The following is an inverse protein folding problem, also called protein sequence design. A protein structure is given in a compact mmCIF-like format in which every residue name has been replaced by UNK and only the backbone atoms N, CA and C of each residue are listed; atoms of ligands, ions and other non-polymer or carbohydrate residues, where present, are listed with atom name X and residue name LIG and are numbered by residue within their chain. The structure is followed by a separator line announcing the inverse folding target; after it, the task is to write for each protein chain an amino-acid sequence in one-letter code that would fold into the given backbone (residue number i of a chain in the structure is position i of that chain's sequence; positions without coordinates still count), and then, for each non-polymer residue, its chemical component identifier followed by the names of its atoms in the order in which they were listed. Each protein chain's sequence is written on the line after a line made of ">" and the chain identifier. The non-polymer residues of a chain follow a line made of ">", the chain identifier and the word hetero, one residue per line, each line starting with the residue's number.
data_IF_187175452725
#
_entry.id   IF_187175452725
#
_cell.length_a   1.000
_cell.length_b   1.000
_cell.length_c   1.000
_cell.angle_alpha   90.00
_cell.angle_beta   90.00
_cell.angle_gamma   90.00
#
_symmetry.space_group_name_H-M   'P 1'
#
loop_
_entity.id
_entity.type
_entity.pdbx_description
1 polymer ?
#
# COMPACT_ATOMS: atom_id res chain seq x y z
N UNK A 1 13.50 -4.99 -16.78
CA UNK A 1 13.94 -5.91 -16.01
C UNK A 1 12.91 -6.52 -14.57
N UNK A 2 11.85 -6.57 -14.00
CA UNK A 2 10.93 -7.16 -12.81
C UNK A 2 11.70 -7.73 -11.80
N UNK A 3 12.18 -6.89 -11.18
CA UNK A 3 13.06 -6.64 -9.91
C UNK A 3 11.77 -7.84 -9.17
N UNK A 4 12.10 -9.01 -8.69
CA UNK A 4 11.18 -10.02 -8.06
C UNK A 4 11.44 -9.07 -6.98
N UNK A 5 10.08 -8.27 -6.78
CA UNK A 5 9.60 -7.92 -4.98
C UNK A 5 9.44 -8.87 -3.91
N UNK A 6 10.02 -9.32 -3.77
CA UNK A 6 9.59 -10.47 -2.42
C UNK A 6 8.30 -9.80 -1.76
N UNK A 7 7.50 -10.39 -1.70
CA UNK A 7 6.15 -10.38 -1.29
C UNK A 7 6.51 -10.51 0.34
N UNK A 8 6.37 -9.29 1.28
CA UNK A 8 6.35 -9.27 2.49
C UNK A 8 5.42 -10.04 3.29
N UNK A 9 4.06 -9.65 2.35
CA UNK A 9 2.79 -9.67 2.76
C UNK A 9 1.94 -10.80 2.12
N UNK A 10 1.45 -11.87 2.76
CA UNK A 10 1.02 -12.75 1.97
C UNK A 10 -0.90 -12.62 2.28
N UNK A 11 -1.49 -11.98 3.54
CA UNK A 11 -1.99 -11.45 4.36
C UNK A 11 -2.84 -10.60 5.02
N UNK A 12 -4.04 -9.92 4.78
CA UNK A 12 -3.95 -8.57 5.54
C UNK A 12 -4.12 -8.33 6.75
N UNK A 13 -3.93 -9.96 7.54
CA UNK A 13 -3.42 -9.68 9.02
C UNK A 13 -2.04 -9.11 9.30
N UNK A 14 -1.31 -9.86 8.24
CA UNK A 14 0.23 -9.61 8.34
C UNK A 14 0.29 -8.10 8.05
N UNK A 15 -0.18 -7.26 7.19
CA UNK A 15 -0.21 -5.83 6.65
C UNK A 15 -0.68 -4.99 8.33
N UNK A 16 -1.79 -5.46 8.67
CA UNK A 16 -2.74 -4.39 9.97
C UNK A 16 -1.04 -4.84 11.14
N UNK A 17 -0.58 -6.34 11.53
CA UNK A 17 0.51 -6.08 11.94
C UNK A 17 1.79 -5.08 12.17
N UNK A 18 1.88 -5.06 10.69
CA UNK A 18 3.02 -4.53 10.48
C UNK A 18 2.65 -2.85 10.56
N UNK A 19 1.36 -2.55 10.18
CA UNK A 19 0.68 -1.43 11.03
C UNK A 19 0.41 -1.28 12.08
N UNK A 20 0.74 -1.89 13.14
CA UNK A 20 0.64 -1.87 14.82
C UNK A 20 -0.96 -1.51 14.63
N UNK A 21 -1.57 -2.01 14.21
CA UNK A 21 -3.36 -1.81 14.46
C UNK A 21 -4.20 -2.82 14.99
N UNK A 22 -4.70 -2.34 15.83
CA UNK A 22 -5.74 -3.05 16.95
C UNK A 22 -7.01 -3.37 16.54
N UNK A 23 -7.62 -4.53 15.63
CA UNK A 23 -8.84 -5.05 14.93
C UNK A 23 -9.54 -3.99 14.14
N UNK A 24 -8.26 -3.65 13.44
CA UNK A 24 -8.44 -3.26 11.89
C UNK A 24 -9.67 -3.59 11.10
N UNK A 25 -10.42 -2.73 10.49
CA UNK A 25 -11.18 -2.88 9.43
C UNK A 25 -10.16 -2.71 8.06
N UNK A 26 -10.39 -3.51 6.98
CA UNK A 26 -9.86 -3.17 5.76
C UNK A 26 -9.89 -1.82 5.28
N UNK A 27 -10.94 -0.81 5.76
CA UNK A 27 -10.69 0.44 5.77
C UNK A 27 -9.71 0.91 6.11
N UNK A 28 -9.31 0.91 7.58
CA UNK A 28 -8.16 1.43 8.12
C UNK A 28 -6.89 1.04 7.76
N UNK A 29 -6.57 -0.10 6.95
CA UNK A 29 -5.39 -0.47 6.38
C UNK A 29 -5.12 0.28 5.12
N UNK A 30 -6.47 0.71 4.52
CA UNK A 30 -6.31 0.89 2.96
C UNK A 30 -6.10 2.52 2.92
N UNK A 31 -6.50 3.42 4.21
CA UNK A 31 -6.51 4.45 4.71
C UNK A 31 -4.96 4.98 4.94
N UNK A 32 -4.60 4.20 5.77
CA UNK A 32 -2.81 4.20 6.28
C UNK A 32 -1.94 3.88 5.06
N UNK A 33 -2.30 2.99 3.71
CA UNK A 33 -1.34 2.65 3.08
C UNK A 33 -1.50 3.86 1.52
N UNK A 34 -2.59 4.02 1.74
CA UNK A 34 -3.02 5.33 1.18
C UNK A 34 -2.00 6.40 1.85
N UNK A 35 -2.20 6.96 2.87
CA UNK A 35 -1.33 8.15 3.65
C UNK A 35 -0.08 7.55 3.62
N UNK A 36 1.25 6.20 3.75
CA UNK A 36 1.91 5.99 3.78
C UNK A 36 2.47 6.33 1.90
N UNK A 37 1.72 5.90 1.20
CA UNK A 37 1.82 5.99 -0.01
C UNK A 37 2.33 7.31 -0.88
N UNK A 38 1.97 8.49 0.04
CA UNK A 38 2.35 9.78 -0.18
C UNK A 38 3.29 10.84 0.13
N UNK A 39 4.57 9.52 1.03
CA UNK A 39 6.02 9.57 1.27
C UNK A 39 7.23 9.75 0.05
N UNK A 40 7.21 10.40 -0.55
CA UNK A 40 8.20 10.70 -1.46
C UNK A 40 9.00 9.67 -2.23
N UNK A 41 9.15 8.87 -1.61
CA UNK A 41 10.08 7.83 -1.70
C UNK A 41 9.40 6.85 -2.65
N UNK A 42 7.82 6.42 -1.78
CA UNK A 42 6.64 5.90 -2.62
C UNK A 42 6.66 6.60 -4.12
N UNK A 43 5.43 7.67 -3.26
CA UNK A 43 4.82 7.94 -4.58
C UNK A 43 5.82 8.40 -6.12
N UNK A 44 7.01 8.64 -5.91
CA UNK A 44 7.79 8.89 -7.35
C UNK A 44 7.93 7.65 -8.03
N UNK A 45 7.54 6.58 -7.53
CA UNK A 45 7.63 5.10 -7.96
C UNK A 45 6.49 4.05 -7.76
N UNK A 46 5.12 4.43 -7.22
CA UNK A 46 4.23 4.09 -7.73
C UNK A 46 3.15 4.91 -7.01
N UNK A 47 2.19 5.14 -7.74
CA UNK A 47 1.04 6.11 -7.88
C UNK A 47 -0.08 5.13 -7.72
N UNK A 48 -0.20 4.01 -7.91
CA UNK A 48 -1.41 2.99 -7.76
C UNK A 48 -2.45 3.02 -7.26
N UNK A 49 -1.63 3.66 -5.70
CA UNK A 49 -2.41 4.05 -4.27
C UNK A 49 -3.43 4.94 -4.53
N UNK A 50 -3.53 5.64 -4.72
CA UNK A 50 -4.31 6.81 -5.32
C UNK A 50 -6.04 6.53 -5.49
N UNK A 51 -5.76 5.70 -6.54
CA UNK A 51 -6.95 4.98 -6.48
C UNK A 51 -7.37 4.34 -5.93
N UNK A 52 -7.09 3.47 -5.19
CA UNK A 52 -6.88 2.25 -4.61
C UNK A 52 -8.53 1.81 -3.44
N UNK A 53 -8.68 2.80 -2.50
CA UNK A 53 -9.83 2.77 -1.90
C UNK A 53 -11.16 3.05 -2.49
N UNK A 54 -10.66 4.21 -3.88
CA UNK A 54 -11.84 4.52 -4.38
C UNK A 54 -12.45 2.91 -5.38
N UNK A 55 -11.52 2.33 -5.46
CA UNK A 55 -11.56 1.17 -6.11
C UNK A 55 -12.54 -0.35 -5.79
N UNK A 56 -12.89 0.04 -4.18
CA UNK A 56 -13.25 -1.19 -3.40
C UNK A 56 -14.43 -1.23 -3.22
N UNK A 57 -15.33 -2.40 -2.86
CA UNK A 57 -16.62 -2.07 -2.64
C UNK A 57 -17.01 -1.73 -1.08
N UNK A 58 -17.64 -1.08 -0.56
CA UNK A 58 -17.92 -0.50 0.68
C UNK A 58 -18.12 -2.02 1.78
N UNK A 59 -18.87 -3.01 1.54
CA UNK A 59 -18.82 -4.54 2.24
C UNK A 59 -17.36 -4.93 2.43
N UNK A 60 -16.70 -5.19 1.76
CA UNK A 60 -15.30 -5.16 1.83
C UNK A 60 -14.09 -4.62 2.62
N UNK A 61 -14.32 -3.11 2.33
CA UNK A 61 -14.22 -2.14 3.26
C UNK A 61 -14.48 -1.92 5.00
N UNK A 62 -15.65 -2.21 5.08
CA UNK A 62 -16.56 -2.42 6.80
C UNK A 62 -16.08 -3.77 7.13
N UNK A 63 -15.32 -4.55 6.52
CA UNK A 63 -15.19 -5.86 7.32
C UNK A 63 -13.82 -5.96 8.29
N UNK A 64 -13.95 -6.32 9.40
CA UNK A 64 -12.82 -6.67 10.27
C UNK A 64 -11.85 -7.43 9.51
N UNK A 65 -10.49 -7.50 9.79
CA UNK A 65 -9.57 -8.30 8.90
C UNK A 65 -9.37 -9.86 9.84
N UNK A 66 -9.47 -9.65 10.63
CA UNK A 66 -10.02 -10.80 11.63
C UNK A 66 -11.26 -12.04 11.14
N UNK A 67 -12.08 -11.26 10.54
CA UNK A 67 -13.12 -12.02 9.93
C UNK A 67 -13.44 -12.22 8.50
N UNK A 68 -11.93 -12.06 7.71
CA UNK A 68 -12.19 -12.36 6.33
C UNK A 68 -11.91 -13.62 6.53
N UNK A 69 -11.13 -14.64 7.12
CA UNK A 69 -11.13 -15.99 7.10
C UNK A 69 -11.97 -16.65 6.92
N UNK A 70 -13.08 -15.98 7.19
CA UNK A 70 -14.03 -16.53 7.86
C UNK A 70 -15.18 -16.98 6.15
N UNK A 71 -15.26 -18.19 5.84
CA UNK A 71 -15.90 -18.68 5.08
C UNK A 71 -15.71 -18.22 3.63
N UNK A 72 -16.33 -17.83 2.61
CA UNK A 72 -16.39 -17.63 1.10
C UNK A 72 -16.42 -16.02 1.19
N UNK A 73 -15.82 -15.13 1.86
CA UNK A 73 -16.18 -14.08 1.86
C UNK A 73 -14.79 -13.56 1.15
N UNK A 74 -13.59 -14.00 1.67
CA UNK A 74 -12.12 -13.87 1.12
C UNK A 74 -12.34 -13.92 -0.52
N UNK A 75 -12.99 -15.33 -0.72
CA UNK A 75 -13.05 -15.83 -2.05
C UNK A 75 -14.17 -14.71 -3.15
N UNK A 76 -14.87 -14.33 -2.37
CA UNK A 76 -15.49 -13.89 -3.61
C UNK A 76 -14.54 -11.99 -3.81
N UNK A 77 -13.82 -11.54 -2.87
CA UNK A 77 -13.30 -10.15 -2.93
C UNK A 77 -12.18 -10.50 -3.42
N UNK A 78 -11.18 -11.45 -3.71
CA UNK A 78 -9.86 -12.22 -3.74
C UNK A 78 -9.11 -11.06 -4.27
N UNK A 79 -9.98 -10.67 -5.78
CA UNK A 79 -9.36 -9.50 -6.81
C UNK A 79 -8.95 -8.45 -6.08
N UNK A 80 -9.77 -7.89 -5.07
CA UNK A 80 -9.51 -6.81 -4.35
C UNK A 80 -8.61 -6.68 -3.15
N UNK A 81 -8.90 -7.96 -2.41
CA UNK A 81 -7.52 -8.48 -1.38
C UNK A 81 -6.37 -8.38 -2.09
N UNK A 82 -6.26 -9.09 -3.57
CA UNK A 82 -4.92 -9.39 -3.84
C UNK A 82 -4.49 -7.34 -4.08
N UNK A 83 -5.23 -6.93 -4.67
CA UNK A 83 -4.70 -4.93 -5.05
C UNK A 83 -4.60 -4.51 -3.88
N UNK A 84 -4.92 -4.90 -2.76
CA UNK A 84 -4.23 -3.91 -1.20
C UNK A 84 -3.03 -4.84 -0.81
N UNK A 85 -2.78 -6.11 -1.37
CA UNK A 85 -2.29 -6.95 -0.54
C UNK A 85 -0.69 -6.29 -2.03
N UNK A 86 -0.79 -6.34 -3.08
CA UNK A 86 0.44 -6.22 -4.07
C UNK A 86 0.73 -4.52 -4.02
N UNK A 87 -0.47 -3.84 -3.79
CA UNK A 87 -0.11 -2.33 -3.31
C UNK A 87 0.87 -2.11 -1.82
N UNK A 88 0.11 -2.86 -0.96
CA UNK A 88 0.74 -3.18 0.49
C UNK A 88 2.15 -3.50 -0.05
N UNK A 89 2.83 -4.23 -0.62
CA UNK A 89 3.78 -4.92 -0.59
C UNK A 89 4.60 -3.97 -1.67
N UNK A 90 4.18 -2.93 -2.48
CA UNK A 90 5.33 -2.36 -3.07
C UNK A 90 5.68 -1.42 -2.77
N UNK A 91 4.54 -0.52 -2.13
CA UNK A 91 4.39 0.43 -0.91
C UNK A 91 6.07 0.27 0.42
N UNK A 92 5.67 -1.31 0.90
CA UNK A 92 6.50 -1.07 2.14
C UNK A 92 8.03 -1.56 1.45
N UNK A 93 8.28 -2.08 0.06
CA UNK A 93 9.22 -2.08 -0.61
C UNK A 93 10.57 -1.09 -0.97
N UNK A 94 9.71 0.06 -1.33
CA UNK A 94 10.07 1.48 -1.83
C UNK A 94 10.20 2.08 -0.67
N UNK A 95 9.65 2.31 0.51
CA UNK A 95 9.41 2.84 2.11
C UNK A 95 11.02 2.21 2.71
N UNK A 96 11.15 0.84 2.58
CA UNK A 96 12.05 0.63 3.36
C UNK A 96 13.63 0.14 2.57
N UNK A 97 13.45 -0.26 1.26
CA UNK A 97 15.13 -0.25 0.34
C UNK A 97 15.81 0.79 0.69
N UNK A 98 16.92 0.46 0.99
CA UNK A 98 18.10 1.61 0.37
C UNK A 98 18.04 2.67 -0.61
N UNK A 99 18.24 3.59 -1.02
CA UNK A 99 17.94 4.40 -1.76
C UNK A 99 19.49 4.81 -2.71
N UNK A 100 19.94 4.63 -3.83
CA UNK A 100 20.63 4.96 -5.00
C UNK A 100 21.07 6.48 -4.80
N UNK A 101 21.76 6.77 -5.27
CA UNK A 101 22.38 8.36 -5.98
C UNK A 101 21.36 8.39 -6.66
N UNK A 102 21.05 7.65 -7.96
CA UNK A 102 19.97 7.57 -9.10
C UNK A 102 18.33 7.83 -7.96
N UNK A 103 17.89 7.57 -7.25
CA UNK A 103 16.76 7.10 -6.41
C UNK A 103 16.47 8.45 -5.76
N UNK A 104 17.61 8.92 -5.39
CA UNK A 104 17.48 10.20 -4.54
C UNK A 104 17.07 11.70 -5.72
N UNK A 105 18.13 11.37 -6.88
CA UNK A 105 17.89 12.37 -8.12
C UNK A 105 16.18 12.29 -8.45
N UNK A 106 15.67 11.12 -8.77
CA UNK A 106 14.43 11.04 -9.23
C UNK A 106 13.39 11.45 -8.40
N UNK A 107 13.90 11.19 -7.07
CA UNK A 107 12.69 11.92 -5.85
C UNK A 107 13.00 13.33 -5.80
N UNK A 108 14.02 13.82 -6.36
CA UNK A 108 14.27 15.36 -5.79
C UNK A 108 13.44 15.75 -7.15
N UNK A 109 13.96 15.16 -8.47
CA UNK A 109 12.85 16.07 -9.95
C UNK A 109 11.84 15.80 -9.64
N UNK A 110 10.76 14.74 -9.33
CA UNK A 110 9.89 14.50 -8.94
C UNK A 110 9.12 16.29 -8.20
N UNK A 111 9.58 16.01 -6.63
CA UNK A 111 9.53 17.13 -5.85
C UNK A 111 9.32 18.41 -6.69
N UNK A 112 10.31 18.84 -7.46
CA UNK A 112 10.37 19.81 -8.40
C UNK A 112 9.49 20.05 -9.25
N UNK A 113 8.93 19.04 -9.66
CA UNK A 113 8.09 19.04 -10.91
C UNK A 113 6.24 19.32 -10.02
N UNK A 114 6.60 18.72 -8.92
CA UNK A 114 5.15 19.07 -8.04
C UNK A 114 5.05 20.73 -7.53
N UNK A 115 6.22 21.40 -7.67
CA UNK A 115 6.25 22.49 -6.69
C UNK A 115 6.73 22.70 -5.78
N UNK A 116 7.28 21.37 -5.03
CA UNK A 116 7.78 21.02 -3.44
C UNK A 116 8.84 21.92 -3.57
N UNK A 117 9.28 22.92 -3.85
CA UNK A 117 10.44 22.80 -3.33
C UNK A 117 10.98 23.03 -1.68
N UNK A 118 11.84 22.60 -1.15
CA UNK A 118 12.22 23.10 0.54
C UNK A 118 12.53 24.55 0.32
N UNK A 119 11.70 26.11 0.88
CA UNK A 119 12.20 26.86 1.68
C UNK A 119 13.38 27.32 1.83
#
# INVERSE_FOLDING_TARGET
>A
MTRNIEHQFSNLSDVGEKLELENPTVENVVDILVDIGHDDRVYTFHDDFLGLKSGLPQDLLSKHIDELEEGDFADRYSDEIDKILDNANIIFYHLERELSEDDLEEIREERERLGLEDD
#
